data_IF_721420558120
#
_entry.id   IF_721420558120
#
_cell.length_a   1.000
_cell.length_b   1.000
_cell.length_c   1.000
_cell.angle_alpha   90.00
_cell.angle_beta   90.00
_cell.angle_gamma   90.00
#
_symmetry.space_group_name_H-M   'P 1'
#
loop_
_entity.id
_entity.type
_entity.pdbx_description
1 polymer ?
#
# COMPACT_ATOMS: atom_id res chain seq x y z
N UNK A 1 12.63 10.00 -10.08
CA UNK A 1 11.63 10.44 -9.34
C UNK A 1 10.89 11.86 -8.88
N UNK A 2 9.62 12.40 -9.74
CA UNK A 2 9.16 13.14 -9.53
C UNK A 2 8.20 13.37 -8.58
N UNK A 3 7.79 14.60 -7.85
CA UNK A 3 6.65 15.07 -7.19
C UNK A 3 5.32 15.78 -7.83
N UNK A 4 4.45 15.60 -7.87
CA UNK A 4 3.45 15.87 -8.13
C UNK A 4 2.25 16.25 -7.18
N UNK A 5 1.72 17.25 -7.07
CA UNK A 5 0.27 17.81 -6.68
C UNK A 5 -0.69 17.88 -7.15
N UNK A 6 -2.30 16.81 -6.67
CA UNK A 6 -3.58 17.63 -6.77
C UNK A 6 -4.18 17.04 -6.17
N UNK A 7 -5.36 18.11 -6.38
CA UNK A 7 -6.39 17.83 -5.43
C UNK A 7 -7.51 16.99 -6.10
N UNK A 8 -8.27 16.02 -5.20
CA UNK A 8 -8.93 14.96 -5.82
C UNK A 8 -10.42 15.31 -5.63
N UNK A 9 -10.69 15.76 -4.21
CA UNK A 9 -12.14 15.84 -3.69
C UNK A 9 -12.08 17.47 -3.01
N UNK A 10 -12.82 18.36 -2.40
CA UNK A 10 -12.54 18.96 -1.50
C UNK A 10 -11.52 19.23 -0.19
N UNK A 11 -11.47 18.13 0.57
CA UNK A 11 -10.96 17.63 1.16
C UNK A 11 -9.83 16.79 1.67
N UNK A 12 -9.49 16.27 -0.22
CA UNK A 12 -8.68 14.93 -0.24
C UNK A 12 -7.28 15.74 -0.97
N UNK A 13 -6.57 15.72 -0.65
CA UNK A 13 -5.30 16.03 -1.90
C UNK A 13 -4.67 14.23 -2.12
N UNK A 14 -4.00 14.54 -3.47
CA UNK A 14 -2.37 13.37 -4.01
C UNK A 14 -1.25 14.10 -3.90
N UNK A 15 -0.28 13.31 -3.62
CA UNK A 15 0.64 13.42 -3.87
C UNK A 15 0.96 12.70 -4.58
N UNK A 16 1.56 12.23 -6.07
CA UNK A 16 2.00 11.47 -7.18
C UNK A 16 4.01 11.66 -7.23
N UNK A 17 4.48 10.36 -6.56
CA UNK A 17 5.63 10.17 -6.82
C UNK A 17 5.60 9.41 -8.08
N UNK A 18 6.08 9.79 -9.22
CA UNK A 18 6.71 9.34 -10.19
C UNK A 18 7.76 8.99 -10.99
N UNK A 19 8.16 8.22 -12.27
CA UNK A 19 9.30 8.38 -12.62
C UNK A 19 10.67 7.09 -11.97
N UNK A 20 10.04 6.39 -11.38
CA UNK A 20 10.87 5.69 -10.73
C UNK A 20 10.83 4.06 -11.02
N UNK A 21 11.94 3.49 -11.15
CA UNK A 21 11.96 1.74 -11.40
C UNK A 21 12.40 1.49 -10.12
N UNK A 22 11.78 0.34 -9.42
CA UNK A 22 11.94 -0.29 -8.08
C UNK A 22 13.18 -1.26 -8.37
N UNK A 23 13.87 -2.18 -10.05
CA UNK A 23 14.89 -2.45 -10.38
C UNK A 23 15.93 -1.71 -10.20
N UNK A 24 16.31 -0.46 -10.14
CA UNK A 24 17.39 0.41 -9.78
C UNK A 24 17.71 0.67 -8.41
N UNK A 25 18.88 0.76 -7.71
CA UNK A 25 18.99 0.71 -6.50
C UNK A 25 18.78 2.10 -5.59
N UNK A 26 19.24 3.03 -6.77
CA UNK A 26 19.29 4.40 -6.48
C UNK A 26 16.97 4.98 -5.82
N UNK A 27 16.57 4.29 -6.75
CA UNK A 27 14.79 4.75 -6.73
C UNK A 27 14.66 3.76 -5.61
N UNK A 28 14.91 2.48 -5.59
CA UNK A 28 14.80 1.88 -4.40
C UNK A 28 14.89 2.79 -2.81
N UNK A 29 16.32 3.00 -3.04
CA UNK A 29 17.01 3.24 -1.93
C UNK A 29 16.13 4.54 -1.14
N UNK A 30 15.39 5.66 -1.94
CA UNK A 30 14.75 6.74 -2.15
C UNK A 30 13.41 6.59 -1.50
N UNK A 31 12.51 5.34 -2.36
CA UNK A 31 11.60 4.94 -1.63
C UNK A 31 11.43 4.56 -0.66
N UNK A 32 12.31 3.73 0.14
CA UNK A 32 12.85 3.10 1.28
C UNK A 32 12.97 4.39 2.12
N UNK A 33 13.35 5.39 2.05
CA UNK A 33 13.68 6.65 2.37
C UNK A 33 12.00 7.21 2.82
N UNK A 34 11.17 7.39 1.35
CA UNK A 34 9.98 7.77 2.06
C UNK A 34 9.05 6.40 2.77
N UNK A 35 9.11 5.55 2.63
CA UNK A 35 8.74 4.71 3.74
C UNK A 35 8.92 5.07 4.99
N UNK A 36 9.86 4.92 5.24
CA UNK A 36 10.85 5.59 6.42
C UNK A 36 10.01 6.26 6.90
N UNK A 37 9.83 7.68 6.62
CA UNK A 37 9.27 8.78 6.65
C UNK A 37 7.48 8.75 6.90
N UNK A 38 6.82 7.91 5.90
CA UNK A 38 5.29 7.80 6.37
C UNK A 38 5.27 6.82 7.73
N UNK A 39 6.01 5.44 7.91
CA UNK A 39 5.36 4.74 8.29
C UNK A 39 6.54 4.68 9.70
N UNK A 40 6.38 5.24 10.96
CA UNK A 40 7.42 4.42 12.15
C UNK A 40 7.27 2.91 13.03
N UNK A 41 8.35 2.51 13.01
CA UNK A 41 8.11 1.36 14.04
C UNK A 41 7.37 1.16 14.30
N UNK A 42 6.93 -0.34 14.83
CA UNK A 42 5.97 -0.47 15.43
C UNK A 42 4.46 -0.35 15.38
N UNK A 43 4.30 0.94 14.53
CA UNK A 43 2.85 1.12 13.66
C UNK A 43 1.77 -0.09 12.96
N UNK A 44 1.25 -0.23 13.47
CA UNK A 44 0.39 -1.58 11.86
C UNK A 44 -0.04 -0.70 10.88
N UNK A 45 0.20 -1.34 9.79
CA UNK A 45 -0.04 -0.87 8.63
C UNK A 45 -1.48 -2.09 8.05
N UNK A 46 -2.28 -1.61 7.38
CA UNK A 46 -3.32 -2.51 7.08
C UNK A 46 -2.73 -2.49 5.66
N UNK A 47 -3.58 -3.29 4.69
CA UNK A 47 -3.19 -3.46 3.11
C UNK A 47 -4.46 -4.55 2.55
N UNK A 48 -4.79 -3.40 1.34
CA UNK A 48 -5.98 -4.36 -0.08
C UNK A 48 -5.14 -4.75 -0.60
N UNK A 49 -4.98 -5.68 -1.37
CA UNK A 49 -4.47 -6.22 -2.46
C UNK A 49 -5.61 -6.60 -3.29
N UNK A 50 -4.78 -7.03 -4.76
CA UNK A 50 -5.99 -7.00 -6.17
C UNK A 50 -5.01 -7.56 -6.75
N UNK A 51 -5.25 -8.82 -7.19
CA UNK A 51 -4.96 -10.06 -8.10
C UNK A 51 -2.90 -10.44 -8.52
N UNK A 52 -2.54 -11.34 -9.08
CA UNK A 52 -0.99 -11.09 -9.24
C UNK A 52 -1.27 -10.63 -10.02
N UNK A 53 0.36 -9.95 -10.73
CA UNK A 53 0.95 -8.84 -11.23
C UNK A 53 0.82 -9.83 -12.67
N UNK A 54 0.88 -9.35 -13.80
CA UNK A 54 0.53 -10.28 -15.12
C UNK A 54 2.11 -9.31 -15.64
N UNK A 55 3.34 -8.52 -15.13
CA UNK A 55 4.51 -8.19 -16.02
C UNK A 55 5.37 -8.78 -15.57
N UNK A 56 5.52 -9.70 -13.99
CA UNK A 56 6.47 -10.11 -13.26
C UNK A 56 6.42 -11.90 -13.91
N UNK A 57 8.11 -12.23 -13.90
CA UNK A 57 7.79 -13.80 -14.50
C UNK A 57 6.96 -14.35 -13.80
N UNK A 58 7.08 -15.25 -14.29
CA UNK A 58 6.27 -16.14 -13.50
C UNK A 58 6.57 -17.26 -12.48
N UNK A 59 7.91 -17.59 -12.76
CA UNK A 59 8.76 -18.32 -11.10
C UNK A 59 9.22 -17.24 -10.14
N UNK A 60 8.94 -16.49 -10.79
CA UNK A 60 9.24 -15.30 -9.86
C UNK A 60 7.87 -14.83 -8.63
N UNK A 61 6.97 -14.70 -9.49
CA UNK A 61 5.44 -14.69 -8.33
C UNK A 61 5.44 -15.58 -7.59
N UNK A 62 5.62 -17.49 -8.48
CA UNK A 62 5.68 -18.06 -7.39
C UNK A 62 6.50 -18.05 -6.13
N UNK A 63 7.50 -17.64 -6.49
CA UNK A 63 8.85 -17.48 -4.72
C UNK A 63 8.33 -16.01 -4.36
N UNK A 64 7.48 -15.06 -4.85
CA UNK A 64 7.16 -14.14 -3.91
C UNK A 64 5.97 -14.07 -3.25
N UNK A 65 4.86 -14.92 -4.40
CA UNK A 65 3.38 -15.33 -3.36
C UNK A 65 4.15 -16.34 -2.04
N UNK A 66 5.31 -17.24 -2.13
CA UNK A 66 5.01 -18.08 -0.77
C UNK A 66 5.71 -17.34 0.02
N UNK A 67 7.03 -16.15 -0.17
CA UNK A 67 7.81 -15.37 0.62
C UNK A 67 6.72 -14.40 1.73
N UNK A 68 5.60 -14.20 0.75
CA UNK A 68 4.54 -12.99 1.48
C UNK A 68 3.50 -13.86 2.09
N UNK A 69 2.88 -14.44 1.41
CA UNK A 69 2.57 -15.49 2.62
C UNK A 69 3.05 -15.94 3.85
N UNK A 70 4.02 -16.18 3.91
CA UNK A 70 4.61 -16.83 5.50
C UNK A 70 5.02 -15.30 5.71
N UNK A 71 5.52 -14.47 5.49
CA UNK A 71 5.48 -13.33 6.28
C UNK A 71 4.19 -12.93 6.97
N UNK A 72 3.54 -12.83 6.31
CA UNK A 72 1.70 -12.52 6.86
C UNK A 72 1.87 -13.14 7.92
N UNK A 73 1.73 -14.82 7.63
CA UNK A 73 1.52 -15.72 8.75
C UNK A 73 2.34 -15.78 10.37
N UNK A 74 3.85 -15.66 9.78
CA UNK A 74 4.55 -15.32 10.95
C UNK A 74 4.54 -13.67 11.88
N UNK A 75 4.07 -12.83 11.07
CA UNK A 75 4.06 -11.25 11.32
C UNK A 75 3.11 -10.60 11.46
N UNK A 76 2.11 -11.25 10.91
CA UNK A 76 0.82 -10.42 10.46
C UNK A 76 -0.67 -11.33 10.46
N UNK A 77 -0.99 -11.09 9.63
CA UNK A 77 -2.32 -11.60 9.13
C UNK A 77 -3.30 -11.37 7.69
N UNK A 78 -3.35 -12.51 7.12
CA UNK A 78 -3.63 -12.09 5.60
C UNK A 78 -4.93 -12.91 5.36
N UNK A 79 -5.68 -12.33 4.67
CA UNK A 79 -7.41 -12.89 4.66
C UNK A 79 -7.62 -12.55 2.91
N UNK A 80 -7.92 -13.53 2.57
CA UNK A 80 -8.72 -13.49 1.04
C UNK A 80 -10.11 -13.21 1.35
N UNK A 81 -10.72 -11.98 0.89
CA UNK A 81 -12.61 -11.34 1.33
C UNK A 81 -12.75 -12.50 -0.31
N UNK A 82 -12.32 -12.53 -1.52
CA UNK A 82 -12.99 -12.99 -2.94
C UNK A 82 -12.09 -13.85 -3.36
N UNK A 83 -12.58 -15.49 -4.04
CA UNK A 83 -11.49 -15.65 -5.41
C UNK A 83 -12.38 -15.96 -6.27
N UNK A 84 -11.56 -15.55 -7.65
CA UNK A 84 -12.13 -15.59 -8.73
C UNK A 84 -11.59 -16.45 -9.17
N UNK A 85 -10.05 -16.72 -8.98
CA UNK A 85 -9.31 -18.14 -9.49
C UNK A 85 -7.75 -17.85 -8.43
N UNK A 86 -6.68 -18.71 -9.05
CA UNK A 86 -5.62 -18.75 -8.29
C UNK A 86 -4.99 -16.91 -8.73
N UNK A 87 -4.71 -16.52 -9.61
CA UNK A 87 -4.60 -15.14 -10.43
C UNK A 87 -5.02 -14.22 -9.69
N UNK A 88 -6.84 -14.28 -9.65
CA UNK A 88 -7.42 -13.53 -9.51
C UNK A 88 -8.10 -13.42 -8.20
N UNK A 89 -8.32 -12.68 -7.53
CA UNK A 89 -8.28 -12.28 -6.33
C UNK A 89 -8.44 -10.94 -5.35
N UNK A 90 -9.46 -10.49 -4.12
CA UNK A 90 -8.97 -9.45 -3.28
C UNK A 90 -9.09 -9.98 -1.97
N UNK A 91 -8.26 -9.27 -1.63
CA UNK A 91 -7.55 -10.25 -0.33
C UNK A 91 -6.98 -8.69 0.78
N UNK A 92 -6.98 -8.69 1.99
CA UNK A 92 -6.64 -7.81 2.66
C UNK A 92 -5.58 -8.03 4.01
N UNK A 93 -4.91 -7.31 4.37
CA UNK A 93 -3.45 -7.86 5.54
C UNK A 93 -3.82 -6.82 6.26
N UNK A 94 -2.70 -7.21 7.47
CA UNK A 94 -1.85 -6.63 8.48
C UNK A 94 -0.45 -6.86 8.98
N UNK A 95 0.44 -6.19 9.23
CA UNK A 95 1.48 -6.34 10.09
C UNK A 95 1.94 -5.44 10.76
N UNK A 96 2.76 -5.57 11.84
CA UNK A 96 3.32 -4.52 12.86
C UNK A 96 4.55 -3.89 11.94
N UNK A 97 4.95 -2.91 12.23
CA UNK A 97 6.31 -2.64 11.38
C UNK A 97 7.67 -2.70 11.94
N UNK A 98 8.65 -3.12 11.32
CA UNK A 98 10.11 -3.88 11.41
C UNK A 98 10.77 -3.36 10.83
N UNK A 99 11.79 -3.82 10.78
CA UNK A 99 13.24 -3.66 10.06
C UNK A 99 12.97 -3.95 8.85
N UNK A 100 12.20 -5.09 8.38
CA UNK A 100 12.11 -5.82 7.35
C UNK A 100 11.48 -5.40 6.34
N UNK A 101 10.28 -4.58 7.15
CA UNK A 101 8.80 -4.35 6.71
C UNK A 101 9.30 -3.53 5.13
N UNK A 102 10.13 -2.75 5.10
CA UNK A 102 9.94 -1.57 3.90
C UNK A 102 11.00 -2.45 2.79
N UNK A 103 11.60 -3.57 3.44
CA UNK A 103 12.06 -4.39 1.90
C UNK A 103 10.54 -4.84 1.54
N UNK A 104 9.64 -5.81 2.33
CA UNK A 104 8.79 -6.42 2.17
C UNK A 104 7.89 -5.35 1.27
N UNK A 105 7.55 -4.49 1.80
CA UNK A 105 6.76 -3.67 1.11
C UNK A 105 6.73 -3.86 -0.80
N UNK A 106 8.34 -3.95 -1.21
CA UNK A 106 8.65 -4.10 -2.57
C UNK A 106 8.63 -5.52 -3.34
N UNK A 107 8.77 -6.86 -2.35
CA UNK A 107 8.02 -7.51 -2.47
C UNK A 107 6.55 -7.49 -2.61
N UNK A 108 5.85 -6.76 -2.02
CA UNK A 108 4.63 -6.97 -2.42
C UNK A 108 4.29 -6.13 -3.39
N UNK A 109 4.86 -5.00 -3.92
CA UNK A 109 5.38 -4.30 -5.06
C UNK A 109 4.71 -4.77 -6.40
N UNK A 110 5.58 -5.79 -6.34
CA UNK A 110 6.03 -6.51 -7.56
C UNK A 110 5.15 -8.22 -7.44
N UNK A 111 4.58 -8.28 -6.78
CA UNK A 111 3.60 -9.51 -6.75
C UNK A 111 1.73 -8.89 -6.96
N UNK A 112 1.78 -7.91 -6.47
CA UNK A 112 -0.15 -7.77 -6.29
C UNK A 112 0.14 -6.64 -7.43
N UNK A 113 -0.66 -7.05 -8.24
CA UNK A 113 -1.14 -6.10 -9.54
C UNK A 113 -2.37 -4.58 -9.11
N UNK A 114 -2.59 -4.61 -7.92
CA UNK A 114 -2.76 -3.40 -7.15
C UNK A 114 -2.80 -3.63 -5.73
N UNK A 115 -2.12 -2.52 -4.96
CA UNK A 115 -1.81 -2.51 -3.23
C UNK A 115 -2.14 -1.44 -2.94
N UNK A 116 -2.96 -1.22 -1.94
CA UNK A 116 -3.38 0.19 -0.92
C UNK A 116 -2.72 -0.59 0.51
N UNK A 117 -1.90 0.59 1.37
CA UNK A 117 -1.68 0.32 2.48
C UNK A 117 -2.02 2.05 3.10
N UNK A 118 -1.79 1.74 4.12
CA UNK A 118 -2.09 2.36 5.49
C UNK A 118 -1.64 2.12 6.85
N UNK A 119 -1.70 3.27 7.79
CA UNK A 119 -2.04 3.13 9.33
C UNK A 119 -3.34 3.56 9.86
N UNK A 120 -4.24 2.27 10.45
CA UNK A 120 -5.81 3.04 10.76
C UNK A 120 -5.48 4.16 12.23
N UNK A 121 -6.68 4.68 12.09
CA UNK A 121 -6.84 5.81 13.38
C UNK A 121 -7.23 4.67 14.29
N UNK A 122 -6.89 5.36 15.90
CA UNK A 122 -6.96 4.78 16.79
C UNK A 122 -8.36 4.44 17.17
N UNK A 123 -8.80 2.98 17.00
CA UNK A 123 -10.12 2.61 17.16
C UNK A 123 -10.94 1.95 15.87
N UNK A 124 -10.11 2.28 14.83
CA UNK A 124 -10.48 1.10 13.23
C UNK A 124 -9.62 -0.17 13.41
N UNK A 125 -10.43 -1.26 14.19
CA UNK A 125 -9.58 -2.73 13.85
C UNK A 125 -9.64 -3.10 12.61
N UNK A 126 -9.04 -4.17 12.42
CA UNK A 126 -8.61 -5.18 11.34
C UNK A 126 -10.17 -5.77 10.79
N UNK A 127 -11.02 -5.86 11.78
CA UNK A 127 -12.01 -6.66 11.68
C UNK A 127 -13.38 -5.34 10.73
N UNK A 128 -13.42 -4.21 11.68
CA UNK A 128 -13.96 -3.21 10.88
C UNK A 128 -13.32 -3.06 9.56
N UNK A 129 -11.63 -2.93 9.18
CA UNK A 129 -11.43 -2.63 7.82
C UNK A 129 -11.68 -4.04 6.75
N UNK A 130 -11.58 -5.54 7.53
CA UNK A 130 -12.24 -6.68 6.04
C UNK A 130 -13.82 -6.09 6.32
N UNK A 131 -14.64 -5.36 6.95
CA UNK A 131 -16.07 -4.81 7.16
C UNK A 131 -16.23 -3.92 6.08
N UNK A 132 -15.56 -2.99 6.16
CA UNK A 132 -15.39 -2.11 5.23
C UNK A 132 -14.61 -2.16 3.84
N UNK A 133 -14.23 -3.17 3.36
CA UNK A 133 -13.42 -3.43 2.45
C UNK A 133 -14.73 -4.48 1.65
N UNK A 134 -15.61 -5.66 2.71
CA UNK A 134 -17.03 -6.41 1.55
C UNK A 134 -18.22 -5.06 1.64
N UNK A 135 -17.99 -4.27 2.23
CA UNK A 135 -19.15 -3.29 1.85
C UNK A 135 -18.96 -2.67 0.77
N UNK A 136 -17.75 -1.59 0.46
CA UNK A 136 -17.30 -1.36 -0.64
C UNK A 136 -16.94 -2.14 -1.66
N UNK A 137 -17.40 -3.78 -1.35
CA UNK A 137 -16.02 -4.12 -3.18
C UNK A 137 -15.31 -4.06 -3.32
N UNK A 138 -14.22 -3.37 -2.84
CA UNK A 138 -12.98 -3.16 -2.90
C UNK A 138 -12.95 -1.84 -4.15
N UNK A 139 -14.04 -1.15 -4.08
CA UNK A 139 -14.46 -0.19 -5.14
C UNK A 139 -14.16 1.78 -4.34
N UNK A 140 -13.13 1.88 -3.72
CA UNK A 140 -12.82 2.88 -3.02
C UNK A 140 -11.38 3.74 -4.09
N UNK A 141 -11.63 4.80 -5.11
CA UNK A 141 -11.37 5.23 -5.84
C UNK A 141 -10.08 6.22 -4.86
N UNK A 142 -8.94 6.31 -5.34
CA UNK A 142 -7.99 7.29 -3.93
C UNK A 142 -8.06 7.54 -2.72
N UNK A 143 -9.45 5.78 -2.32
CA UNK A 143 -9.04 6.10 -0.52
C UNK A 143 -10.28 7.10 -0.27
N UNK A 144 -10.96 7.87 -1.16
CA UNK A 144 -11.61 8.60 -0.69
C UNK A 144 -12.63 8.64 0.49
N UNK A 145 -13.35 7.18 0.76
CA UNK A 145 -14.21 6.74 1.67
C UNK A 145 -13.56 6.18 2.93
N UNK A 146 -12.26 5.63 2.79
CA UNK A 146 -11.75 5.60 3.21
C UNK A 146 -10.99 6.48 4.69
N UNK A 147 -10.67 8.00 3.90
CA UNK A 147 -10.45 9.19 4.06
C UNK A 147 -11.19 9.84 4.82
N UNK A 148 -12.10 10.23 3.94
CA UNK A 148 -13.76 10.84 4.45
C UNK A 148 -14.46 10.18 5.72
N UNK A 149 -14.40 8.92 6.09
CA UNK A 149 -14.94 8.45 7.83
C UNK A 149 -13.59 8.38 8.41
N UNK A 150 -12.37 9.23 8.38
CA UNK A 150 -11.96 9.35 9.63
C UNK A 150 -10.67 7.97 9.67
N UNK A 151 -10.99 6.73 8.89
CA UNK A 151 -10.32 5.69 9.25
C UNK A 151 -8.68 5.70 8.84
N UNK A 152 -7.77 6.60 8.66
CA UNK A 152 -6.86 6.99 8.12
C UNK A 152 -6.60 8.68 7.94
N UNK A 153 -5.32 9.18 8.19
CA UNK A 153 -5.20 10.37 7.84
C UNK A 153 -4.30 10.60 5.93
N UNK A 154 -3.80 9.19 5.38
CA UNK A 154 -3.50 8.94 4.90
C UNK A 154 -3.50 7.89 4.24
N UNK A 155 -2.91 7.62 2.89
CA UNK A 155 -3.24 6.17 2.68
C UNK A 155 -2.36 6.10 1.26
N UNK A 156 -1.26 4.97 1.04
CA UNK A 156 -0.35 4.77 -0.21
C UNK A 156 -1.65 4.01 -1.00
N UNK A 157 -0.89 4.22 -2.96
CA UNK A 157 -1.97 3.48 -3.53
C UNK A 157 -0.73 3.13 -4.58
N UNK A 158 -0.05 1.94 -4.73
CA UNK A 158 1.00 1.17 -5.89
C UNK A 158 0.03 1.76 -7.19
N UNK A 159 -0.17 2.65 -8.09
CA UNK A 159 -0.29 3.07 -9.26
C UNK A 159 0.05 1.89 -10.66
N UNK A 160 -0.93 2.18 -11.61
CA UNK A 160 -0.52 1.32 -13.06
C UNK A 160 0.49 0.86 -13.37
N UNK A 161 1.40 -0.11 -13.37
CA UNK A 161 2.84 0.01 -14.03
C UNK A 161 3.31 -0.48 -13.10
N UNK A 162 3.20 0.01 -11.85
CA UNK A 162 4.20 0.09 -11.16
C UNK A 162 5.25 0.96 -11.09
N UNK A 163 5.24 1.72 -11.79
CA UNK A 163 6.20 3.06 -11.70
C UNK A 163 5.49 4.47 -11.03
N UNK A 164 4.67 4.27 -10.52
CA UNK A 164 4.44 5.56 -9.58
C UNK A 164 3.87 4.94 -8.00
N UNK A 165 3.67 5.87 -7.12
CA UNK A 165 3.18 6.17 -5.41
C UNK A 165 2.30 7.26 -5.63
N UNK A 166 1.17 6.99 -5.15
CA UNK A 166 -0.13 8.01 -4.97
C UNK A 166 -0.35 7.71 -3.65
N UNK A 167 0.05 8.98 -2.88
CA UNK A 167 -0.34 8.96 -1.60
C UNK A 167 -1.66 10.06 -1.39
N UNK A 168 -2.85 9.57 -1.23
CA UNK A 168 -3.79 10.57 -1.06
C UNK A 168 -4.49 10.62 0.30
N UNK A 169 -4.49 12.04 1.24
CA UNK A 169 -4.22 12.44 2.33
C UNK A 169 -5.00 13.57 2.67
N UNK A 170 -5.94 13.47 3.93
CA UNK A 170 -6.89 14.88 4.42
C UNK A 170 -6.06 16.06 4.07
N UNK A 171 -6.96 17.39 3.64
CA UNK A 171 -6.12 18.58 3.61
C UNK A 171 -5.57 19.08 4.83
N UNK A 172 -6.03 18.62 6.10
CA UNK A 172 -6.06 19.21 7.36
C UNK A 172 -4.57 18.26 7.77
N UNK A 173 -4.17 17.45 7.01
CA UNK A 173 -2.96 16.40 7.39
C UNK A 173 -1.76 16.91 6.98
N UNK A 174 -0.72 16.85 7.92
CA UNK A 174 0.57 17.58 7.00
C UNK A 174 1.35 16.03 6.90
N UNK A 175 1.28 15.84 5.75
CA UNK A 175 2.64 15.20 5.19
C UNK A 175 3.77 15.26 5.93
N UNK A 176 4.95 14.42 6.02
CA UNK A 176 6.43 14.55 6.75
C UNK A 176 6.72 15.34 5.29
N UNK A 177 7.97 15.69 5.23
CA UNK A 177 8.56 16.26 3.87
C UNK A 177 9.40 15.04 3.52
N UNK A 178 8.99 14.89 2.38
CA UNK A 178 9.48 13.80 1.32
C UNK A 178 10.48 14.11 0.15
N UNK A 179 11.00 15.54 -0.07
CA UNK A 179 11.93 15.89 -0.73
C UNK A 179 13.22 15.72 -0.27
N UNK A 180 13.87 16.01 0.77
CA UNK A 180 15.00 16.22 1.47
C UNK A 180 16.14 14.78 1.00
N UNK A 181 15.33 13.73 0.22
CA UNK A 181 15.88 11.99 -0.18
C UNK A 181 16.69 12.42 -1.41
N UNK A 182 17.49 13.09 -1.69
CA UNK A 182 18.66 12.87 -2.79
C UNK A 182 19.72 12.37 -2.46
#
# INVERSE_FOLDING_TARGET
>A
MKFNNRILHKDISLLLIEDFDINRWDDVSRLKKIYKSLFSKNDTIFFSFRREEDLTDENELKRLRIKILETFNDEGEYVVLRKLDDSRFDSVARITINENTYNFLFDIWNYFYSCTFFIPTKGFTFSDYITFQKKIKFQDKGNEKLLSNDYTNFSCIKGLGGDNLIISYQNNYQLPDLTNYH
#
